data_IF_117847339372
#
_entry.id   IF_117847339372
#
_cell.length_a   1.000
_cell.length_b   1.000
_cell.length_c   1.000
_cell.angle_alpha   90.00
_cell.angle_beta   90.00
_cell.angle_gamma   90.00
#
_symmetry.space_group_name_H-M   'P 1'
#
loop_
_entity.id
_entity.type
_entity.pdbx_description
1 polymer ?
#
# COMPACT_ATOMS: atom_id res chain seq x y z
N UNK A 1 13.28 -7.75 8.49
CA UNK A 1 12.60 -6.21 9.51
C UNK A 1 13.41 -4.92 8.48
N UNK A 2 12.79 -4.13 7.65
CA UNK A 2 12.74 -2.94 7.50
C UNK A 2 13.86 -1.47 8.16
N UNK A 3 13.91 -1.80 8.81
CA UNK A 3 14.60 -0.95 9.78
C UNK A 3 15.56 -1.85 10.38
N UNK A 4 16.70 -2.27 10.24
CA UNK A 4 17.64 -2.79 11.28
C UNK A 4 18.48 -1.73 12.28
N UNK A 5 17.77 -2.06 13.34
CA UNK A 5 18.63 -1.97 14.68
C UNK A 5 19.56 -2.84 14.76
N UNK A 6 20.38 -3.13 14.79
CA UNK A 6 21.29 -4.31 14.60
C UNK A 6 21.25 -4.46 16.07
N UNK A 7 20.84 -5.67 16.50
CA UNK A 7 20.51 -6.36 17.97
C UNK A 7 22.04 -6.84 18.21
N UNK A 8 22.68 -6.03 18.29
CA UNK A 8 23.67 -5.43 19.36
C UNK A 8 23.37 -5.21 20.39
N UNK A 9 24.04 -5.64 21.80
CA UNK A 9 23.79 -5.57 23.31
C UNK A 9 23.69 -4.04 23.22
N UNK A 10 22.63 -3.38 23.79
CA UNK A 10 22.77 -2.33 24.85
C UNK A 10 24.07 -1.58 24.73
N UNK A 11 24.79 -2.69 25.82
CA UNK A 11 26.14 -2.30 26.19
C UNK A 11 26.91 -3.97 26.09
N UNK A 12 27.88 -3.77 26.07
CA UNK A 12 28.97 -4.91 25.93
C UNK A 12 28.81 -5.14 27.83
N UNK A 13 28.33 -6.39 28.63
CA UNK A 13 28.37 -6.61 30.20
C UNK A 13 30.22 -6.73 30.63
N UNK A 14 31.10 -6.72 30.02
CA UNK A 14 32.36 -6.85 30.45
C UNK A 14 33.28 -5.65 30.34
N UNK A 15 32.52 -4.33 29.66
CA UNK A 15 33.54 -3.37 29.75
C UNK A 15 32.94 -2.28 30.55
N UNK A 16 33.01 -1.84 31.26
CA UNK A 16 33.16 -0.87 32.63
C UNK A 16 32.52 0.81 32.18
N UNK A 17 32.02 0.79 30.94
CA UNK A 17 31.30 2.16 30.25
C UNK A 17 30.03 2.41 30.58
N UNK A 18 29.53 1.62 30.80
CA UNK A 18 27.67 1.23 31.43
C UNK A 18 27.42 2.12 32.22
N UNK A 19 27.76 2.76 33.10
CA UNK A 19 27.76 4.41 34.13
C UNK A 19 27.44 5.45 33.50
N UNK A 20 27.82 5.56 31.83
CA UNK A 20 27.12 6.53 31.62
C UNK A 20 26.28 7.06 29.83
N UNK A 21 25.33 8.22 30.42
CA UNK A 21 24.71 8.39 29.34
C UNK A 21 25.08 7.94 27.74
N UNK A 22 25.34 7.92 27.07
CA UNK A 22 25.60 7.56 25.40
C UNK A 22 25.05 7.67 24.53
N UNK A 23 25.48 8.33 23.28
CA UNK A 23 25.05 8.72 22.32
C UNK A 23 25.34 8.05 21.00
N UNK A 24 24.44 7.73 20.06
CA UNK A 24 25.21 6.52 18.98
C UNK A 24 23.97 7.06 18.25
N UNK A 25 24.67 7.71 16.84
CA UNK A 25 24.42 8.17 15.39
C UNK A 25 25.13 7.13 13.96
N UNK A 26 23.77 7.29 13.72
CA UNK A 26 24.30 6.41 12.36
C UNK A 26 23.31 6.96 11.16
N UNK A 27 23.61 6.43 9.60
CA UNK A 27 22.93 6.40 9.04
C UNK A 27 22.88 4.83 8.17
N UNK A 28 21.11 4.97 7.82
CA UNK A 28 20.81 3.27 7.17
C UNK A 28 20.35 3.54 5.84
N UNK A 29 20.48 2.52 4.64
CA UNK A 29 19.73 2.91 3.63
C UNK A 29 19.18 1.14 3.76
N UNK A 30 17.85 1.10 3.80
CA UNK A 30 17.14 -0.66 3.72
C UNK A 30 16.61 -0.59 2.38
N UNK A 31 16.45 -1.77 1.55
CA UNK A 31 16.08 -2.22 0.62
C UNK A 31 15.17 -2.78 0.66
N UNK A 32 14.03 -3.49 0.37
CA UNK A 32 13.23 -4.64 0.73
C UNK A 32 12.29 -4.79 -0.61
N UNK A 33 12.91 -5.97 -1.40
CA UNK A 33 12.02 -6.58 -2.32
C UNK A 33 11.34 -7.48 -2.22
N UNK A 34 10.44 -8.16 -3.44
CA UNK A 34 9.56 -9.37 -3.31
C UNK A 34 8.77 -9.79 -2.09
N UNK A 35 8.49 -8.88 -1.39
CA UNK A 35 7.15 -8.65 -1.00
C UNK A 35 5.64 -9.35 -1.18
N UNK A 36 5.16 -10.31 -0.93
CA UNK A 36 3.97 -10.70 -1.03
C UNK A 36 3.01 -9.90 -0.43
N UNK A 37 2.11 -8.83 -0.68
CA UNK A 37 1.27 -8.31 0.50
C UNK A 37 -0.43 -8.80 0.33
N UNK A 38 -0.92 -9.10 1.25
CA UNK A 38 -2.62 -9.85 1.55
C UNK A 38 -3.39 -8.07 1.21
N UNK A 39 -4.14 -8.26 0.09
CA UNK A 39 -5.31 -7.48 0.51
C UNK A 39 -6.28 -7.89 1.23
N UNK A 40 -6.77 -6.54 2.10
CA UNK A 40 -7.37 -6.31 2.83
C UNK A 40 -9.02 -5.17 2.92
N UNK A 41 -10.02 -6.78 2.30
CA UNK A 41 -11.20 -5.89 1.53
C UNK A 41 -12.21 -6.33 2.07
N UNK A 42 -13.30 -6.01 2.07
CA UNK A 42 -14.41 -6.68 2.26
C UNK A 42 -15.20 -7.78 1.20
N UNK A 43 -15.61 -9.07 1.98
CA UNK A 43 -15.80 -10.06 1.21
C UNK A 43 -17.05 -8.92 -0.08
N UNK A 44 -17.62 -8.36 0.38
CA UNK A 44 -18.81 -8.03 -0.71
C UNK A 44 -18.74 -6.54 -1.18
N UNK A 45 -18.20 -6.02 -2.44
CA UNK A 45 -18.42 -5.08 -2.86
C UNK A 45 -19.59 -3.88 -3.07
N UNK A 46 -20.25 -3.14 -2.55
CA UNK A 46 -21.46 -2.31 -2.91
C UNK A 46 -21.11 -1.41 -3.77
N UNK A 47 -22.04 -0.71 -4.30
CA UNK A 47 -22.35 0.30 -5.39
C UNK A 47 -21.85 -0.67 -6.89
N UNK A 48 -21.86 -1.49 -7.08
CA UNK A 48 -21.70 -1.93 -8.48
C UNK A 48 -22.89 -2.48 -9.17
N UNK A 49 -23.34 -2.37 -10.23
CA UNK A 49 -24.79 -2.69 -10.92
C UNK A 49 -24.59 -4.58 -11.43
N UNK A 50 -25.63 -5.38 -11.45
CA UNK A 50 -25.49 -5.99 -11.57
C UNK A 50 -24.94 -6.67 -13.14
N UNK A 51 -24.41 -7.50 -13.44
CA UNK A 51 -23.12 -8.16 -14.55
C UNK A 51 -24.15 -7.81 -15.95
N UNK A 52 -23.64 -7.38 -16.82
CA UNK A 52 -24.59 -7.84 -17.96
C UNK A 52 -24.36 -9.19 -18.59
N UNK A 53 -25.97 -9.42 -18.63
CA UNK A 53 -26.75 -11.12 -19.33
C UNK A 53 -27.07 -11.43 -20.47
N UNK A 54 -26.97 -10.09 -21.03
CA UNK A 54 -27.24 -10.15 -22.50
C UNK A 54 -26.25 -10.09 -23.44
N UNK A 55 -26.58 -11.30 -24.57
CA UNK A 55 -25.37 -11.49 -25.65
C UNK A 55 -25.11 -9.88 -26.88
N UNK A 56 -25.67 -9.19 -26.40
CA UNK A 56 -25.66 -8.12 -27.00
C UNK A 56 -24.73 -6.87 -26.32
N UNK A 57 -24.13 -7.05 -25.02
CA UNK A 57 -23.46 -6.15 -24.31
C UNK A 57 -23.89 -4.83 -23.77
N UNK A 58 -25.49 -4.60 -24.14
CA UNK A 58 -26.24 -3.57 -23.63
C UNK A 58 -26.62 -4.23 -21.74
N UNK A 59 -25.76 -3.60 -21.23
CA UNK A 59 -26.49 -3.29 -19.53
C UNK A 59 -28.09 -2.95 -20.23
N UNK A 60 -29.15 -3.20 -19.40
CA UNK A 60 -30.39 -2.71 -19.38
C UNK A 60 -30.52 -1.26 -19.25
N UNK A 61 -30.69 -0.22 -19.99
CA UNK A 61 -30.44 0.62 -19.76
C UNK A 61 -31.52 1.61 -18.86
N UNK A 62 -31.70 1.31 -17.68
CA UNK A 62 -32.18 1.30 -16.55
C UNK A 62 -31.56 3.10 -16.44
N UNK A 63 -32.74 4.04 -16.05
CA UNK A 63 -32.32 5.25 -15.85
C UNK A 63 -31.41 5.10 -14.00
N UNK A 64 -32.19 3.96 -13.53
CA UNK A 64 -31.71 3.84 -12.25
C UNK A 64 -31.13 2.44 -12.04
N UNK A 65 -30.17 2.20 -12.13
CA UNK A 65 -29.56 0.77 -11.91
C UNK A 65 -29.17 0.88 -10.17
N UNK A 66 -29.87 0.03 -9.68
CA UNK A 66 -29.78 -0.84 -8.19
C UNK A 66 -28.39 -1.13 -8.04
N UNK A 67 -27.96 -0.81 -7.15
CA UNK A 67 -26.88 -0.98 -6.60
C UNK A 67 -26.82 -2.64 -5.60
N UNK A 68 -26.38 -3.69 -6.28
CA UNK A 68 -25.97 -4.66 -5.51
C UNK A 68 -24.96 -5.18 -4.91
N UNK A 69 -25.02 -5.99 -3.87
CA UNK A 69 -23.81 -6.57 -3.42
C UNK A 69 -23.29 -7.50 -3.97
N UNK A 70 -21.79 -7.37 -4.61
CA UNK A 70 -21.12 -8.27 -5.29
C UNK A 70 -19.85 -8.82 -4.53
N UNK A 71 -19.43 -10.17 -5.11
CA UNK A 71 -18.29 -10.58 -4.71
C UNK A 71 -17.04 -9.71 -4.76
N UNK A 72 -15.90 -9.42 -3.45
CA UNK A 72 -15.25 -8.86 -3.89
C UNK A 72 -14.27 -9.61 -4.41
N UNK A 73 -13.78 -8.60 -6.12
CA UNK A 73 -12.97 -9.84 -6.90
C UNK A 73 -11.38 -9.64 -5.88
N UNK A 74 -11.11 -8.29 -5.29
CA UNK A 74 -9.85 -8.52 -4.16
C UNK A 74 -9.39 -9.05 -3.33
N UNK A 75 -10.94 -9.72 -2.68
CA UNK A 75 -10.72 -10.46 -1.65
C UNK A 75 -10.35 -11.80 -1.71
N UNK A 76 -9.47 -11.75 -0.25
CA UNK A 76 -8.64 -13.06 -0.26
C UNK A 76 -7.25 -13.28 -1.92
N UNK A 77 -7.28 -11.76 -2.46
CA UNK A 77 -5.76 -11.75 -3.47
C UNK A 77 -4.72 -11.35 -2.32
N UNK A 78 -3.90 -11.44 -3.43
CA UNK A 78 -2.30 -10.80 -2.79
C UNK A 78 -1.99 -10.20 -3.80
N UNK A 79 -1.01 -9.12 -3.67
CA UNK A 79 0.21 -8.31 -4.38
C UNK A 79 1.06 -8.66 -4.54
N UNK A 80 1.42 -9.26 -6.07
CA UNK A 80 2.36 -10.28 -6.14
C UNK A 80 4.20 -9.58 -6.07
N UNK A 81 4.05 -7.93 -6.40
CA UNK A 81 5.34 -7.57 -6.17
C UNK A 81 5.46 -5.88 -5.38
N UNK A 82 6.47 -5.94 -4.00
CA UNK A 82 6.05 -4.65 -3.50
C UNK A 82 7.54 -4.39 -2.86
N UNK A 83 8.22 -3.67 -3.29
CA UNK A 83 9.33 -2.87 -3.47
C UNK A 83 9.29 -1.92 -2.29
N UNK A 84 9.77 -1.58 -0.98
CA UNK A 84 10.12 -0.47 -0.22
C UNK A 84 11.67 -0.44 -0.20
N UNK A 85 11.92 1.23 -0.09
CA UNK A 85 13.45 1.91 0.04
C UNK A 85 12.93 3.07 1.03
N UNK A 86 14.08 2.79 2.03
CA UNK A 86 14.23 3.49 3.41
C UNK A 86 15.59 4.01 3.21
N UNK A 87 15.87 5.13 3.56
CA UNK A 87 17.03 5.89 3.90
C UNK A 87 16.84 7.22 5.06
N UNK A 88 17.54 6.77 6.03
CA UNK A 88 17.70 7.19 7.23
C UNK A 88 18.95 7.32 7.94
N UNK A 89 18.53 8.81 9.07
CA UNK A 89 19.12 8.75 9.90
C UNK A 89 19.05 7.93 11.68
N UNK A 90 19.81 7.58 12.40
CA UNK A 90 19.43 6.76 13.47
C UNK A 90 20.06 7.80 14.48
N UNK A 91 19.38 7.67 15.73
CA UNK A 91 20.02 7.93 16.71
C UNK A 91 19.35 7.23 17.88
N UNK A 92 20.20 6.67 18.51
CA UNK A 92 19.87 6.17 19.54
C UNK A 92 20.60 6.65 21.02
N UNK A 93 19.57 6.73 22.39
CA UNK A 93 20.77 7.37 23.21
C UNK A 93 20.01 6.20 24.18
N UNK A 94 21.24 5.73 25.02
CA UNK A 94 20.88 4.92 26.28
C UNK A 94 20.68 5.84 27.51
N UNK A 95 19.48 5.44 28.55
CA UNK A 95 19.18 6.39 29.42
C UNK A 95 19.65 5.61 30.57
N UNK A 96 19.40 4.04 30.78
CA UNK A 96 19.92 3.39 31.77
C UNK A 96 21.36 1.96 31.06
N UNK A 97 21.59 1.74 31.76
CA UNK A 97 22.97 0.92 31.70
C UNK A 97 22.64 -0.38 30.65
N UNK A 98 21.57 -0.52 30.71
CA UNK A 98 20.91 -1.40 29.25
C UNK A 98 19.59 -1.48 28.86
N UNK A 99 19.43 -0.44 28.04
CA UNK A 99 17.90 0.39 27.88
C UNK A 99 18.64 1.26 26.95
N UNK A 100 18.18 1.18 25.65
CA UNK A 100 18.00 2.21 24.68
C UNK A 100 17.32 2.56 24.29
N UNK A 101 16.48 4.15 24.10
CA UNK A 101 15.81 4.41 23.05
C UNK A 101 16.03 4.93 21.83
N UNK A 102 15.56 4.78 20.88
CA UNK A 102 16.00 5.23 19.83
C UNK A 102 14.87 5.89 19.01
N UNK A 103 15.46 6.22 17.92
CA UNK A 103 14.54 6.66 16.60
C UNK A 103 15.11 6.96 15.69
N UNK A 104 14.38 6.74 14.18
CA UNK A 104 14.96 6.80 12.86
C UNK A 104 13.99 8.13 12.01
N UNK A 105 15.38 8.80 11.45
CA UNK A 105 14.91 9.72 10.78
C UNK A 105 14.90 9.90 9.24
N UNK A 106 14.18 9.53 8.28
CA UNK A 106 14.70 9.26 6.90
C UNK A 106 13.67 9.58 5.98
N UNK A 107 13.94 9.16 4.53
CA UNK A 107 12.54 9.12 3.93
C UNK A 107 12.84 7.84 2.94
N UNK A 108 11.30 7.65 2.54
CA UNK A 108 10.75 6.26 2.19
C UNK A 108 9.87 6.67 0.98
N UNK A 109 10.12 5.44 0.23
CA UNK A 109 9.39 5.42 -1.54
C UNK A 109 9.13 3.54 -1.48
N UNK A 110 8.25 3.68 -2.35
CA UNK A 110 7.66 2.09 -2.55
C UNK A 110 7.47 2.10 -4.49
N UNK A 111 7.48 1.10 -4.43
CA UNK A 111 6.62 0.41 -5.97
C UNK A 111 5.81 -1.08 -5.82
N UNK A 112 4.84 -0.95 -5.84
CA UNK A 112 3.89 -1.84 -6.15
C UNK A 112 3.21 -2.00 -7.34
N UNK A 113 3.25 -3.78 -7.80
CA UNK A 113 2.55 -4.55 -8.46
C UNK A 113 1.71 -5.78 -8.87
N UNK A 114 1.14 -5.68 -9.11
CA UNK A 114 0.03 -6.52 -8.98
C UNK A 114 -1.16 -6.43 -10.03
N UNK A 115 -1.46 -8.22 -10.54
CA UNK A 115 -3.01 -7.79 -11.19
C UNK A 115 -4.35 -7.25 -11.04
N UNK A 116 -4.78 -6.90 -11.59
CA UNK A 116 -5.77 -5.73 -11.89
C UNK A 116 -6.98 -6.06 -10.38
N UNK A 117 -7.17 -7.25 -10.82
CA UNK A 117 -7.99 -8.06 -9.81
C UNK A 117 -7.60 -7.96 -8.23
N UNK A 118 -6.50 -7.86 -7.85
CA UNK A 118 -6.01 -7.25 -6.56
C UNK A 118 -5.78 -5.83 -6.56
N UNK A 119 -5.79 -4.72 -7.16
CA UNK A 119 -6.43 -3.80 -7.24
C UNK A 119 -7.96 -3.39 -7.35
N UNK A 120 -8.68 -4.27 -7.32
CA UNK A 120 -10.29 -3.77 -7.71
C UNK A 120 -10.46 -3.06 -8.52
N UNK A 121 -9.75 -3.11 -9.99
CA UNK A 121 -10.39 -2.31 -11.01
C UNK A 121 -11.86 -2.37 -11.57
N UNK A 122 -12.36 -1.71 -11.76
CA UNK A 122 -14.10 -1.56 -12.18
C UNK A 122 -14.36 -0.71 -13.64
N UNK A 123 -15.16 -1.79 -14.03
CA UNK A 123 -15.56 -0.17 -15.29
C UNK A 123 -16.99 -0.75 -15.79
N UNK A 124 -17.17 0.79 -16.33
CA UNK A 124 -18.74 0.62 -16.83
C UNK A 124 -18.28 0.46 -18.22
N UNK A 125 -19.15 -0.45 -18.63
CA UNK A 125 -19.35 -1.11 -20.31
C UNK A 125 -20.33 -1.15 -20.93
N UNK A 126 -20.30 -1.02 -22.08
CA UNK A 126 -21.83 -1.26 -22.70
C UNK A 126 -22.67 0.08 -22.92
N UNK A 127 -22.04 1.21 -22.20
CA UNK A 127 -22.71 2.59 -22.34
C UNK A 127 -22.13 3.42 -22.65
N UNK A 128 -23.28 4.05 -23.60
CA UNK A 128 -22.61 5.04 -24.80
C UNK A 128 -23.20 6.55 -24.12
N UNK A 129 -23.10 7.80 -23.07
CA UNK A 129 -24.06 8.71 -23.97
C UNK A 129 -24.00 9.14 -25.13
N UNK A 130 -25.08 9.57 -25.78
CA UNK A 130 -25.12 10.62 -26.75
C UNK A 130 -24.44 11.89 -26.73
N UNK A 131 -24.66 12.33 -25.45
CA UNK A 131 -23.43 13.42 -24.93
C UNK A 131 -23.03 14.26 -24.15
N UNK A 132 -22.02 14.69 -23.25
CA UNK A 132 -21.69 14.94 -22.40
C UNK A 132 -22.76 15.84 -21.18
N UNK A 133 -23.76 15.66 -21.36
CA UNK A 133 -24.93 16.29 -20.85
C UNK A 133 -25.90 15.24 -20.53
N UNK A 134 -25.72 14.30 -21.24
CA UNK A 134 -26.66 13.14 -20.65
C UNK A 134 -26.87 12.74 -19.31
N UNK A 135 -28.12 13.11 -18.52
CA UNK A 135 -28.59 13.12 -17.17
C UNK A 135 -28.20 11.47 -16.70
N UNK A 136 -28.05 10.65 -18.08
CA UNK A 136 -28.23 9.01 -17.21
C UNK A 136 -27.02 8.43 -16.97
N UNK A 137 -25.84 9.25 -17.50
CA UNK A 137 -24.35 8.94 -17.46
C UNK A 137 -23.76 8.89 -15.89
N UNK A 138 -24.18 10.10 -14.87
CA UNK A 138 -23.95 10.46 -13.88
C UNK A 138 -24.75 9.37 -12.81
N UNK A 139 -25.56 8.50 -13.40
CA UNK A 139 -26.60 7.48 -12.82
C UNK A 139 -25.83 6.13 -12.87
N UNK A 140 -25.37 5.71 -13.65
CA UNK A 140 -24.53 4.68 -13.88
C UNK A 140 -23.66 3.69 -13.17
N UNK A 141 -23.94 2.84 -12.58
CA UNK A 141 -23.29 2.34 -11.54
C UNK A 141 -21.98 1.19 -12.61
N UNK A 142 -20.71 0.83 -12.40
CA UNK A 142 -19.88 0.32 -12.34
C UNK A 142 -20.37 -0.94 -12.47
N UNK A 143 -20.47 -2.26 -13.83
CA UNK A 143 -21.15 -3.12 -13.91
C UNK A 143 -20.20 -4.36 -14.13
N UNK A 144 -18.59 -4.42 -14.91
CA UNK A 144 -17.20 -5.41 -14.88
C UNK A 144 -16.72 -5.19 -13.65
N UNK A 145 -15.78 -6.05 -13.44
CA UNK A 145 -14.56 -6.09 -13.08
C UNK A 145 -13.65 -6.74 -13.86
N UNK A 146 -12.36 -5.66 -13.67
CA UNK A 146 -11.72 -6.02 -14.77
C UNK A 146 -10.24 -6.65 -14.23
N UNK A 147 -10.68 -8.20 -14.37
CA UNK A 147 -9.40 -9.33 -14.12
C UNK A 147 -7.99 -9.24 -14.79
N UNK A 148 -8.34 -9.03 -15.98
CA UNK A 148 -7.17 -9.11 -17.02
C UNK A 148 -6.33 -7.95 -17.21
N UNK A 149 -5.49 -7.66 -16.22
CA UNK A 149 -4.84 -6.63 -16.15
C UNK A 149 -3.44 -6.59 -15.01
N UNK A 150 -2.69 -5.87 -14.95
CA UNK A 150 -1.88 -5.44 -14.73
C UNK A 150 -1.78 -4.11 -14.10
N UNK A 151 -1.63 -3.62 -12.96
CA UNK A 151 -1.63 -2.44 -12.22
C UNK A 151 -0.23 -1.95 -11.55
N UNK A 152 0.67 -1.22 -11.71
CA UNK A 152 2.06 -0.40 -11.05
C UNK A 152 1.56 0.64 -10.82
N UNK A 153 2.21 0.82 -9.68
CA UNK A 153 2.51 2.13 -9.35
C UNK A 153 3.76 2.43 -8.04
N UNK A 154 4.33 3.65 -8.67
CA UNK A 154 5.23 4.62 -7.74
C UNK A 154 4.95 5.33 -6.77
N UNK A 155 5.58 5.51 -5.91
CA UNK A 155 5.11 6.47 -4.56
C UNK A 155 6.51 7.71 -4.36
N UNK A 156 6.17 9.05 -4.61
CA UNK A 156 6.96 9.59 -4.22
C UNK A 156 8.02 9.81 -2.74
N UNK A 157 8.79 9.88 -3.17
CA UNK A 157 10.11 10.13 -2.18
C UNK A 157 9.34 11.17 -0.32
N UNK A 158 9.05 10.36 0.52
CA UNK A 158 8.13 11.19 1.71
C UNK A 158 8.98 10.93 2.85
N UNK A 159 8.65 11.64 3.76
CA UNK A 159 9.40 11.64 5.41
C UNK A 159 9.00 10.55 5.80
N UNK A 160 9.56 10.01 6.54
CA UNK A 160 9.35 8.92 7.61
C UNK A 160 10.12 8.46 8.86
N UNK A 161 9.73 8.37 9.61
CA UNK A 161 10.02 8.11 10.85
C UNK A 161 9.87 6.37 11.60
N UNK A 162 11.02 6.30 12.68
CA UNK A 162 10.33 5.39 13.85
C UNK A 162 10.64 5.66 14.86
N UNK A 163 10.65 4.82 15.77
CA UNK A 163 10.67 5.07 17.15
C UNK A 163 10.73 3.64 17.87
N UNK A 164 11.74 2.65 18.61
CA UNK A 164 11.95 1.97 19.27
C UNK A 164 12.61 2.02 20.93
N UNK A 165 12.70 0.91 21.19
CA UNK A 165 13.30 0.63 22.13
C UNK A 165 14.29 -0.62 22.36
N UNK A 166 15.35 -0.98 22.81
CA UNK A 166 15.51 -2.20 23.08
C UNK A 166 16.52 -2.62 24.27
N UNK A 167 16.63 -3.76 24.96
CA UNK A 167 17.29 -3.69 26.18
C UNK A 167 17.50 -4.87 26.88
N UNK A 168 18.27 -4.94 27.32
CA UNK A 168 18.56 -6.65 28.49
C UNK A 168 17.10 -7.24 29.09
N UNK A 169 16.66 -7.89 28.98
CA UNK A 169 15.73 -8.58 30.06
C UNK A 169 16.26 -9.73 30.75
N UNK A 170 17.55 -9.98 30.78
CA UNK A 170 18.25 -11.40 31.39
C UNK A 170 19.41 -11.22 31.39
N UNK A 171 20.27 -12.09 32.20
CA UNK A 171 21.91 -11.78 32.51
C UNK A 171 22.13 -12.66 33.05
N UNK A 172 23.05 -13.73 32.92
CA UNK A 172 23.85 -14.60 33.47
C UNK A 172 25.17 -14.83 32.98
N UNK A 173 25.94 -14.45 33.84
CA UNK A 173 27.84 -15.06 32.97
C UNK A 173 27.58 -14.06 32.57
N UNK A 174 28.43 -14.64 31.12
CA UNK A 174 28.64 -14.27 29.95
C UNK A 174 27.13 -14.82 29.16
N UNK A 175 26.17 -14.96 29.14
CA UNK A 175 24.94 -14.86 28.40
C UNK A 175 23.99 -13.58 28.77
N UNK A 176 23.67 -12.99 27.67
CA UNK A 176 22.55 -12.05 27.57
C UNK A 176 21.23 -12.29 26.91
N UNK A 177 19.78 -11.67 27.31
CA UNK A 177 18.61 -12.06 26.37
C UNK A 177 18.47 -10.43 26.46
N UNK A 178 18.30 -10.23 24.80
CA UNK A 178 17.60 -8.93 24.75
C UNK A 178 16.53 -9.06 23.68
N UNK A 179 15.58 -7.64 23.74
CA UNK A 179 14.21 -7.79 23.35
C UNK A 179 14.52 -6.14 22.35
N UNK A 180 13.61 -6.36 21.38
CA UNK A 180 13.98 -5.02 20.65
C UNK A 180 12.51 -5.15 20.33
N UNK A 181 12.14 -3.87 20.22
CA UNK A 181 10.60 -3.19 19.69
C UNK A 181 10.49 -2.04 18.97
N UNK A 182 10.03 -1.55 18.09
CA UNK A 182 10.14 -0.41 16.40
C UNK A 182 8.78 -0.27 16.07
N UNK A 183 8.45 0.99 15.81
CA UNK A 183 7.58 1.22 15.47
C UNK A 183 7.93 2.40 14.10
N UNK A 184 7.46 2.01 13.13
CA UNK A 184 7.61 2.98 12.13
C UNK A 184 6.76 3.16 11.21
N UNK A 185 6.93 4.36 10.60
CA UNK A 185 5.43 5.32 9.78
C UNK A 185 5.97 5.62 8.63
N UNK A 186 4.95 5.62 7.65
CA UNK A 186 5.62 6.72 6.60
C UNK A 186 4.12 6.93 5.50
N UNK A 187 4.27 7.77 4.35
CA UNK A 187 3.17 8.46 4.18
C UNK A 187 3.01 9.23 2.80
N UNK A 188 3.94 8.33 1.77
CA UNK A 188 3.76 8.84 0.57
C UNK A 188 2.97 8.74 -0.06
N UNK A 189 3.04 9.81 -1.19
CA UNK A 189 2.04 9.84 -2.37
C UNK A 189 1.97 9.17 -3.46
N UNK A 190 1.15 8.59 -4.21
CA UNK A 190 1.73 7.81 -5.17
C UNK A 190 1.71 9.19 -6.34
N UNK A 191 3.10 9.01 -7.18
CA UNK A 191 3.56 9.52 -8.05
C UNK A 191 2.95 9.37 -9.81
N UNK A 192 3.12 8.02 -9.91
CA UNK A 192 2.80 7.44 -10.76
C UNK A 192 1.95 6.01 -10.79
N UNK A 193 1.06 6.38 -11.82
CA UNK A 193 -0.05 5.18 -11.40
C UNK A 193 -0.05 4.72 -13.08
N UNK A 194 0.07 3.64 -13.55
CA UNK A 194 0.03 2.34 -14.86
C UNK A 194 -0.97 1.67 -14.52
N UNK A 195 -1.70 1.12 -15.39
CA UNK A 195 -3.14 0.63 -15.81
C UNK A 195 -2.92 0.13 -17.04
N UNK A 196 -2.68 -1.47 -17.05
CA UNK A 196 -2.53 -1.97 -18.60
C UNK A 196 -3.38 -3.55 -18.36
N UNK A 197 -4.60 -3.20 -18.86
CA UNK A 197 -6.00 -4.27 -18.83
C UNK A 197 -6.45 -4.50 -20.53
N UNK A 198 -7.00 -5.51 -20.71
CA UNK A 198 -7.79 -5.94 -22.00
C UNK A 198 -8.57 -5.01 -22.32
N UNK A 199 -9.18 -4.22 -21.59
CA UNK A 199 -10.32 -2.95 -22.56
C UNK A 199 -9.41 -1.53 -22.05
N UNK A 200 -8.44 -1.28 -21.11
CA UNK A 200 -8.00 0.27 -20.81
C UNK A 200 -6.47 0.06 -20.76
N UNK A 201 -5.67 1.01 -21.17
CA UNK A 201 -4.53 1.61 -21.12
C UNK A 201 -4.22 2.82 -20.74
N UNK A 202 -3.95 2.99 -19.65
CA UNK A 202 -3.42 4.64 -19.43
C UNK A 202 -2.36 4.79 -18.16
N UNK A 203 -1.72 5.91 -17.96
CA UNK A 203 -0.95 6.52 -17.22
C UNK A 203 -1.32 7.83 -16.40
N UNK A 204 -1.44 7.80 -15.04
CA UNK A 204 -1.65 9.25 -14.12
C UNK A 204 -0.41 9.25 -13.80
N UNK A 205 -0.17 10.66 -14.20
CA UNK A 205 1.06 11.38 -13.21
C UNK A 205 0.06 12.27 -11.87
N UNK A 206 0.99 11.36 -10.79
CA UNK A 206 0.15 12.61 -9.56
C UNK A 206 -1.19 12.13 -9.22
N UNK A 207 -1.76 10.87 -9.03
CA UNK A 207 -3.21 10.63 -8.80
C UNK A 207 -3.81 11.19 -8.41
N UNK A 208 -4.94 11.53 -8.86
CA UNK A 208 -5.94 12.16 -7.18
C UNK A 208 -6.94 11.54 -7.58
N UNK A 209 -8.15 11.39 -6.63
CA UNK A 209 -9.29 10.65 -6.23
C UNK A 209 -10.12 10.97 -5.30
N UNK A 210 -11.45 10.43 -5.01
CA UNK A 210 -12.39 10.85 -4.54
C UNK A 210 -11.31 10.02 -2.89
N UNK A 211 -12.28 10.55 -1.81
CA UNK A 211 -12.71 9.97 -0.71
C UNK A 211 -14.06 9.96 0.15
N UNK A 212 -14.30 9.46 0.87
CA UNK A 212 -15.46 9.82 1.61
C UNK A 212 -16.95 9.59 0.65
N UNK A 213 -17.93 10.24 0.97
CA UNK A 213 -19.23 10.01 0.44
C UNK A 213 -19.32 10.53 -1.24
N UNK A 214 -17.94 11.37 -1.53
CA UNK A 214 -18.20 11.68 -3.04
C UNK A 214 -17.10 10.89 -3.60
N UNK A 215 -16.67 9.44 -2.51
CA UNK A 215 -15.97 8.26 -3.70
C UNK A 215 -17.25 6.82 -3.36
N UNK A 216 -18.08 7.09 -3.50
CA UNK A 216 -19.55 6.14 -3.47
C UNK A 216 -19.65 6.10 -4.84
N UNK A 217 -19.72 5.16 -5.61
CA UNK A 217 -20.53 4.69 -7.30
C UNK A 217 -22.22 5.53 -7.09
N UNK A 218 -22.44 6.23 -8.30
CA UNK A 218 -21.71 6.90 -9.47
C UNK A 218 -20.84 7.86 -8.96
N UNK A 219 -19.22 7.69 -9.73
CA UNK A 219 -18.65 9.12 -9.48
C UNK A 219 -19.19 10.20 -10.45
N UNK A 220 -18.88 11.30 -9.72
CA UNK A 220 -18.72 12.40 -10.83
C UNK A 220 -18.31 12.54 -12.02
N UNK A 221 -19.76 13.43 -12.84
CA UNK A 221 -18.84 13.66 -14.36
C UNK A 221 -18.02 14.00 -14.78
N UNK A 222 -17.85 14.97 -13.38
CA UNK A 222 -16.16 15.74 -14.07
C UNK A 222 -14.70 14.28 -13.51
N UNK A 223 -14.86 13.58 -12.88
CA UNK A 223 -14.08 12.47 -12.28
C UNK A 223 -13.36 11.80 -13.53
N UNK A 224 -11.88 11.99 -13.09
CA UNK A 224 -10.69 11.98 -14.56
C UNK A 224 -10.37 13.39 -15.31
N UNK A 225 -11.27 13.95 -15.35
CA UNK A 225 -10.74 15.39 -15.84
C UNK A 225 -10.30 16.56 -15.02
N UNK A 226 -9.70 17.69 -15.21
CA UNK A 226 -9.10 19.12 -14.67
C UNK A 226 -10.18 19.88 -13.61
N UNK A 227 -11.57 19.44 -14.00
CA UNK A 227 -12.49 20.10 -13.33
C UNK A 227 -13.70 19.59 -11.96
N UNK A 228 -12.44 17.82 -11.80
CA UNK A 228 -12.73 17.22 -10.77
C UNK A 228 -12.85 18.16 -9.67
N UNK A 229 -13.79 18.73 -8.54
CA UNK A 229 -13.40 19.33 -7.52
C UNK A 229 -13.07 18.12 -6.53
N UNK A 230 -13.25 18.50 -5.21
CA UNK A 230 -13.27 17.50 -3.79
C UNK A 230 -12.12 15.84 -3.85
N UNK A 231 -11.22 16.03 -4.62
CA UNK A 231 -10.21 15.07 -5.03
C UNK A 231 -8.76 15.26 -3.83
N UNK A 232 -8.23 14.08 -3.09
CA UNK A 232 -7.38 14.23 -2.99
C UNK A 232 -6.41 13.02 -3.83
N UNK A 233 -4.87 13.84 -3.56
CA UNK A 233 -3.69 12.88 -3.57
C UNK A 233 -3.87 11.48 -3.10
N UNK A 234 -3.78 10.80 -4.24
CA UNK A 234 -3.37 9.04 -3.75
C UNK A 234 -2.37 8.83 -2.68
N UNK A 235 -2.40 8.20 -1.48
CA UNK A 235 -1.46 8.30 -0.54
C UNK A 235 -1.68 6.75 -0.04
N UNK A 236 -0.48 6.28 0.32
CA UNK A 236 -0.64 5.06 0.89
C UNK A 236 0.37 5.63 2.28
N UNK A 237 -0.28 4.70 3.58
CA UNK A 237 0.02 4.86 4.54
C UNK A 237 0.69 3.76 4.95
N UNK A 238 1.70 3.61 5.34
CA UNK A 238 2.76 2.83 5.85
C UNK A 238 2.62 2.42 7.31
N UNK A 239 2.71 1.18 7.78
CA UNK A 239 2.60 1.21 9.08
C UNK A 239 3.81 0.20 9.45
N UNK A 240 4.58 -0.42 10.43
CA UNK A 240 5.21 -1.10 10.49
C UNK A 240 5.47 -1.80 11.96
N UNK A 241 4.89 -2.50 12.49
CA UNK A 241 5.74 -2.87 14.31
C UNK A 241 6.64 -4.27 13.98
N UNK A 242 7.63 -4.31 14.78
CA UNK A 242 9.00 -4.80 14.56
C UNK A 242 8.80 -5.24 16.34
N UNK A 243 9.22 -6.68 16.45
CA UNK A 243 9.48 -7.17 18.23
C UNK A 243 10.84 -8.40 17.80
N UNK A 244 11.61 -7.97 17.91
CA UNK A 244 12.53 -9.08 17.64
C UNK A 244 12.85 -9.33 19.80
N UNK A 245 13.64 -10.75 20.10
CA UNK A 245 14.43 -11.58 20.76
C UNK A 245 15.85 -11.81 20.73
N UNK A 246 16.85 -11.78 21.22
CA UNK A 246 17.72 -12.62 20.82
C UNK A 246 18.83 -12.94 22.44
N UNK A 247 19.20 -14.04 22.27
CA UNK A 247 19.92 -14.79 22.70
C UNK A 247 21.27 -14.62 22.56
N UNK A 248 22.51 -14.07 23.00
CA UNK A 248 24.20 -13.61 23.02
C UNK A 248 24.45 -14.87 23.99
N UNK A 249 25.84 -14.83 23.66
CA UNK A 249 26.85 -15.80 24.63
C UNK A 249 28.37 -15.23 24.43
N UNK A 250 28.58 -14.57 25.22
CA UNK A 250 30.30 -14.34 24.92
C UNK A 250 31.30 -15.39 25.40
N UNK A 251 32.34 -15.45 24.01
CA UNK A 251 33.73 -16.48 23.80
C UNK A 251 34.53 -15.23 24.02
N UNK A 252 35.13 -14.83 25.30
CA UNK A 252 36.44 -13.76 25.12
C UNK A 252 36.43 -12.69 23.86
N UNK A 253 36.73 -12.92 22.69
CA UNK A 253 36.80 -12.18 21.78
C UNK A 253 35.57 -12.17 20.39
N UNK A 254 34.71 -13.37 20.37
CA UNK A 254 33.61 -13.82 20.10
C UNK A 254 32.51 -13.65 20.89
N UNK A 255 31.20 -12.69 20.38
CA UNK A 255 29.99 -13.03 20.62
C UNK A 255 29.12 -13.50 19.92
N UNK A 256 28.73 -15.04 19.92
CA UNK A 256 27.85 -15.80 19.35
C UNK A 256 26.04 -15.14 19.31
N UNK A 257 25.51 -14.93 18.79
CA UNK A 257 23.89 -14.77 19.19
C UNK A 257 22.89 -15.37 18.40
N UNK A 258 21.60 -15.64 18.63
CA UNK A 258 20.59 -15.94 18.08
C UNK A 258 19.63 -15.28 18.15
N UNK A 259 18.76 -14.62 17.51
CA UNK A 259 17.81 -13.64 17.47
C UNK A 259 16.15 -14.68 16.44
N UNK A 260 15.39 -14.35 17.16
CA UNK A 260 14.18 -14.11 16.36
C UNK A 260 13.15 -12.96 15.90
N UNK A 261 13.23 -12.74 15.15
CA UNK A 261 12.56 -10.91 14.64
C UNK A 261 11.19 -11.33 14.27
N UNK A 262 10.13 -11.00 14.37
CA UNK A 262 8.48 -10.42 13.76
C UNK A 262 8.35 -9.34 13.21
N UNK A 263 7.69 -9.27 11.94
CA UNK A 263 7.44 -7.46 11.79
C UNK A 263 5.95 -7.90 10.87
N UNK A 264 5.29 -6.90 11.55
CA UNK A 264 3.75 -6.75 10.51
C UNK A 264 3.65 -5.45 9.65
N UNK A 265 3.82 -5.60 8.56
CA UNK A 265 3.80 -4.13 7.72
C UNK A 265 2.11 -3.82 7.24
N UNK A 266 1.59 -2.54 7.17
CA UNK A 266 0.15 -2.75 6.78
C UNK A 266 0.19 -1.48 5.94
N UNK A 267 -0.38 -1.60 4.65
CA UNK A 267 -0.39 -0.62 3.44
C UNK A 267 -1.62 0.21 3.57
N UNK A 268 -2.18 1.11 3.92
CA UNK A 268 -3.51 1.80 3.67
C UNK A 268 -3.58 3.01 2.63
N UNK A 269 -4.01 2.43 1.49
CA UNK A 269 -4.46 3.66 0.24
C UNK A 269 -6.16 4.66 0.61
N UNK A 270 -6.40 4.78 2.28
CA UNK A 270 -7.40 5.28 2.65
C UNK A 270 -8.85 4.77 1.73
N UNK A 271 -9.03 3.65 1.27
CA UNK A 271 -9.78 3.61 -0.18
C UNK A 271 -10.30 5.01 -0.91
N UNK A 272 -9.44 5.51 -1.74
CA UNK A 272 -9.43 6.04 -2.75
C UNK A 272 -9.59 5.48 -4.03
N UNK A 273 -10.72 6.45 -4.49
CA UNK A 273 -11.35 5.73 -5.75
C UNK A 273 -10.39 6.79 -7.10
N UNK A 274 -9.77 5.93 -7.73
CA UNK A 274 -9.28 6.69 -8.94
C UNK A 274 -9.96 6.52 -10.19
N UNK A 275 -10.51 7.71 -10.97
CA UNK A 275 -11.33 7.56 -12.44
C UNK A 275 -10.31 7.40 -13.39
N UNK A 276 -10.49 7.13 -14.08
CA UNK A 276 -9.29 7.01 -15.64
C UNK A 276 -9.45 8.30 -16.40
N UNK A 277 -8.44 8.80 -16.90
CA UNK A 277 -8.79 10.14 -17.27
C UNK A 277 -9.61 10.13 -18.75
N UNK A 278 -10.41 11.06 -18.61
CA UNK A 278 -11.04 11.55 -19.83
C UNK A 278 -10.68 11.66 -21.21
N UNK A 279 -10.58 11.56 -22.16
CA UNK A 279 -10.31 11.79 -23.53
C UNK A 279 -11.66 12.72 -24.08
N UNK A 280 -10.74 14.04 -24.85
CA UNK A 280 -11.27 15.28 -25.01
C UNK A 280 -12.16 14.52 -26.24
N UNK A 281 -12.46 13.86 -26.98
CA UNK A 281 -12.95 13.07 -28.17
C UNK A 281 -13.20 11.77 -27.79
N UNK A 282 -14.14 10.99 -28.06
CA UNK A 282 -14.67 9.41 -27.72
C UNK A 282 -13.78 8.99 -29.40
N UNK A 283 -12.81 8.05 -29.28
CA UNK A 283 -12.02 7.05 -30.31
C UNK A 283 -12.97 5.65 -30.02
N UNK A 284 -13.84 6.07 -30.21
CA UNK A 284 -15.02 4.62 -30.06
C UNK A 284 -15.38 3.99 -31.58
N UNK A 285 -14.03 3.19 -32.14
CA UNK A 285 -13.83 2.67 -32.99
C UNK A 285 -13.03 0.85 -32.69
N UNK A 286 -13.69 0.78 -31.40
CA UNK A 286 -13.32 -0.73 -30.95
C UNK A 286 -14.06 -1.64 -32.11
N UNK A 287 -13.73 -2.62 -33.14
CA UNK A 287 -14.01 -3.28 -33.85
C UNK A 287 -13.95 -4.56 -33.45
N UNK A 288 -13.52 -5.12 -32.32
CA UNK A 288 -12.72 -6.46 -31.67
C UNK A 288 -13.36 -6.13 -30.30
N UNK A 289 -14.31 -6.22 -30.23
CA UNK A 289 -14.72 -6.84 -28.62
C UNK A 289 -14.17 -8.25 -28.09
N UNK A 290 -13.25 -8.47 -27.01
CA UNK A 290 -12.87 -9.67 -26.51
C UNK A 290 -13.71 -10.37 -25.77
N UNK A 291 -14.88 -11.36 -26.34
CA UNK A 291 -15.31 -12.20 -25.84
C UNK A 291 -15.34 -12.70 -24.10
N UNK A 292 -14.21 -12.47 -23.77
CA UNK A 292 -14.21 -12.75 -22.22
C UNK A 292 -14.63 -11.53 -21.67
N UNK A 293 -14.91 -10.14 -22.28
CA UNK A 293 -15.18 -9.14 -20.98
C UNK A 293 -16.73 -9.35 -20.93
N UNK A 294 -17.43 -10.14 -21.68
CA UNK A 294 -18.86 -10.48 -22.07
C UNK A 294 -19.26 -11.26 -20.91
N UNK A 295 -18.61 -12.18 -20.48
CA UNK A 295 -19.02 -13.22 -19.53
C UNK A 295 -19.50 -14.50 -19.84
N UNK A 296 -18.70 -15.15 -20.39
CA UNK A 296 -18.70 -16.78 -20.65
C UNK A 296 -19.01 -17.79 -19.67
#
# INVERSE_FOLDING_TARGET
TMWEGASGDPCDPCATWCDAISIRAGYYGDYVFDRVLKVDVNKTFSGMAATPTQATGNASNTNQPEANGRPNIAYGRHMQDAEWFSNAAFLALNIWDRFDIFCTLGASNGYFKSSSAAFNLVGLIGFSATNSTSTDLPMQLPNVGITQGVVEFYTDTSFSWSVGARGALWECGCATLGAEFQYAQSNPKIEILNVTSSPAQFVIHKPRGYKGASSNFPLPITAGTTEATDTKSATIKYHEWQVGLALSYRLNMLVPYIGVNWSRATFDADTIRIAQPKLKSEILNITTWNPSLLGS
#
